data_IF_372388435280
#
_entry.id   IF_372388435280
#
_cell.length_a   1.000
_cell.length_b   1.000
_cell.length_c   1.000
_cell.angle_alpha   90.00
_cell.angle_beta   90.00
_cell.angle_gamma   90.00
#
_symmetry.space_group_name_H-M   'P 1'
#
loop_
_entity.id
_entity.type
_entity.pdbx_description
1 polymer ?
#
# COMPACT_ATOMS: atom_id res chain seq x y z
N UNK A 1 14.04 1.97 -5.09
CA UNK A 1 13.93 0.73 -6.12
C UNK A 1 12.49 0.79 -6.65
N UNK A 2 12.38 0.78 -8.00
CA UNK A 2 11.40 0.71 -8.63
C UNK A 2 11.13 0.19 -9.90
N UNK A 3 10.02 -0.50 -10.41
CA UNK A 3 9.99 -1.46 -11.29
C UNK A 3 11.55 -2.17 -12.10
N UNK A 4 11.90 -2.78 -11.24
CA UNK A 4 13.24 -3.33 -11.50
C UNK A 4 13.70 -5.04 -10.68
N UNK A 5 12.69 -5.40 -9.89
CA UNK A 5 12.98 -6.39 -9.42
C UNK A 5 12.13 -7.38 -10.17
N UNK A 6 11.58 -7.35 -10.69
CA UNK A 6 10.63 -8.44 -11.58
C UNK A 6 11.34 -8.36 -13.20
N UNK A 7 12.91 -7.76 -13.14
CA UNK A 7 13.71 -7.94 -14.45
C UNK A 7 14.92 -9.03 -13.81
N UNK A 8 15.10 -9.46 -12.58
CA UNK A 8 16.38 -9.49 -11.79
C UNK A 8 16.08 -11.10 -11.36
N UNK A 9 17.06 -12.06 -11.58
CA UNK A 9 17.09 -13.25 -10.36
C UNK A 9 16.73 -12.96 -9.13
N UNK A 10 16.36 -14.15 -8.66
CA UNK A 10 16.45 -14.52 -7.12
C UNK A 10 17.43 -13.46 -6.27
N UNK A 11 18.58 -13.98 -6.87
CA UNK A 11 19.99 -13.56 -5.84
C UNK A 11 19.75 -11.91 -6.35
N UNK A 12 20.00 -11.82 -7.46
CA UNK A 12 19.91 -10.23 -7.66
C UNK A 12 18.60 -9.01 -7.03
N UNK A 13 17.55 -9.47 -7.00
CA UNK A 13 16.84 -8.61 -6.29
C UNK A 13 17.22 -8.75 -5.01
N UNK A 14 17.49 -10.26 -3.93
CA UNK A 14 17.82 -9.79 -2.88
C UNK A 14 19.22 -8.88 -2.65
N UNK A 15 20.06 -8.96 -3.24
CA UNK A 15 21.34 -8.42 -3.67
C UNK A 15 21.30 -6.59 -3.96
N UNK A 16 20.09 -6.40 -4.53
CA UNK A 16 19.37 -4.91 -4.75
C UNK A 16 18.82 -4.31 -3.41
N UNK A 17 18.10 -5.06 -3.23
CA UNK A 17 17.12 -4.68 -1.91
C UNK A 17 18.36 -4.44 -0.70
N UNK A 18 19.52 -5.85 -0.39
CA UNK A 18 20.52 -5.65 0.82
C UNK A 18 20.91 -4.18 0.68
N UNK A 19 21.70 -3.44 -0.58
CA UNK A 19 22.73 -2.99 -1.20
C UNK A 19 21.66 -1.81 -1.04
N UNK A 20 20.44 -1.57 -0.98
CA UNK A 20 19.46 -0.11 -0.61
C UNK A 20 19.64 -0.20 0.91
N UNK A 21 19.33 -0.97 2.04
CA UNK A 21 19.03 -1.11 3.24
C UNK A 21 20.66 -0.96 4.09
N UNK A 22 21.86 -1.06 2.97
CA UNK A 22 22.60 -0.36 3.39
C UNK A 22 23.37 0.78 3.39
N UNK A 23 22.78 1.37 1.92
CA UNK A 23 23.08 2.74 1.42
C UNK A 23 22.15 3.75 2.17
N UNK A 24 20.76 3.23 3.01
CA UNK A 24 20.16 3.96 3.31
C UNK A 24 20.71 4.90 4.86
N UNK A 25 20.59 6.33 5.02
CA UNK A 25 21.22 6.77 6.45
C UNK A 25 20.18 6.32 7.17
N UNK A 26 20.88 6.82 8.90
CA UNK A 26 20.10 6.70 9.97
C UNK A 26 18.64 7.18 10.10
N UNK A 27 18.48 8.18 9.13
CA UNK A 27 17.33 9.36 9.12
C UNK A 27 16.54 8.85 8.05
N UNK A 28 16.87 8.06 7.04
CA UNK A 28 16.55 7.40 5.40
C UNK A 28 15.21 6.75 5.37
N UNK A 29 14.97 6.57 4.21
CA UNK A 29 13.54 5.24 3.94
C UNK A 29 14.32 4.38 2.89
N UNK A 30 14.43 3.17 2.36
CA UNK A 30 14.23 2.59 1.29
C UNK A 30 12.42 2.32 0.66
N UNK A 31 12.83 2.64 -0.25
CA UNK A 31 10.77 2.44 -1.13
C UNK A 31 10.92 1.72 -1.76
N UNK A 32 10.67 0.55 -2.42
CA UNK A 32 10.34 -0.19 -2.85
C UNK A 32 8.96 -0.30 -3.92
N UNK A 33 9.17 -0.25 -4.99
CA UNK A 33 7.74 0.03 -6.11
C UNK A 33 7.66 -1.34 -7.00
N UNK A 34 6.81 -2.02 -7.42
CA UNK A 34 6.63 -2.78 -7.85
C UNK A 34 4.89 -2.82 -8.89
N UNK A 35 4.76 -3.44 -10.25
CA UNK A 35 3.68 -3.65 -10.73
C UNK A 35 2.36 -4.16 -9.91
N UNK A 36 1.42 -3.73 -9.54
CA UNK A 36 0.20 -4.24 -8.47
C UNK A 36 -0.28 -5.50 -9.11
N UNK A 37 0.34 -6.36 -9.46
CA UNK A 37 0.13 -7.77 -9.95
C UNK A 37 0.88 -8.89 -8.90
N UNK A 38 -0.16 -9.95 -8.58
CA UNK A 38 0.65 -11.14 -7.60
C UNK A 38 1.99 -11.33 -7.61
N UNK A 39 2.56 -11.34 -8.99
CA UNK A 39 4.13 -11.40 -9.00
C UNK A 39 4.36 -10.52 -8.00
N UNK A 40 4.32 -9.21 -8.73
CA UNK A 40 4.74 -8.27 -8.04
C UNK A 40 4.74 -7.53 -6.59
N UNK A 41 3.55 -8.35 -5.81
CA UNK A 41 3.22 -8.14 -4.92
C UNK A 41 3.88 -9.03 -3.79
N UNK A 42 4.39 -10.29 -4.34
CA UNK A 42 4.99 -11.31 -3.96
C UNK A 42 6.29 -10.67 -3.89
N UNK A 43 7.14 -10.19 -4.85
CA UNK A 43 8.75 -9.20 -4.48
C UNK A 43 8.66 -8.88 -3.74
N UNK A 44 7.62 -7.90 -3.30
CA UNK A 44 7.31 -6.33 -2.66
C UNK A 44 7.36 -7.09 -0.74
N UNK A 45 6.75 -7.98 -0.79
CA UNK A 45 6.31 -9.11 0.60
C UNK A 45 7.80 -9.38 0.89
N UNK A 46 8.44 -10.28 0.09
CA UNK A 46 10.19 -10.75 0.07
C UNK A 46 11.16 -9.27 0.36
N UNK A 47 10.78 -7.95 -0.58
CA UNK A 47 11.39 -6.92 0.05
C UNK A 47 11.44 -6.50 1.37
N UNK A 48 10.09 -6.54 1.86
CA UNK A 48 9.73 -6.26 3.26
C UNK A 48 10.09 -6.62 4.53
N UNK A 49 10.10 -8.19 3.85
CA UNK A 49 10.48 -8.65 4.95
C UNK A 49 12.16 -9.03 5.14
N UNK A 50 12.95 -9.07 3.94
CA UNK A 50 14.53 -8.34 4.04
C UNK A 50 14.60 -7.13 4.74
N UNK A 51 13.85 -6.37 4.73
CA UNK A 51 14.37 -4.53 5.12
C UNK A 51 13.93 -4.83 6.51
N UNK A 52 12.66 -5.45 6.95
CA UNK A 52 12.18 -5.79 8.30
C UNK A 52 13.56 -6.54 9.18
N UNK A 53 13.74 -7.89 8.80
CA UNK A 53 15.56 -8.48 9.16
C UNK A 53 16.50 -7.33 8.98
N UNK A 54 16.94 -6.80 8.40
CA UNK A 54 18.13 -5.56 8.39
C UNK A 54 17.64 -4.33 9.27
N UNK A 55 16.47 -4.72 10.07
CA UNK A 55 16.12 -3.95 11.60
C UNK A 55 15.22 -2.74 11.00
N UNK A 56 14.79 -2.34 10.22
CA UNK A 56 13.18 -1.82 9.27
C UNK A 56 12.41 -1.79 10.19
N UNK A 57 11.80 -0.93 9.88
CA UNK A 57 10.72 -0.54 10.43
C UNK A 57 9.41 -0.09 9.20
N UNK A 58 8.29 -1.13 8.85
CA UNK A 58 7.50 -0.60 7.64
C UNK A 58 6.69 0.94 8.37
N UNK A 59 7.11 1.84 7.38
CA UNK A 59 6.43 3.04 7.62
C UNK A 59 5.15 3.29 7.05
N UNK A 60 5.36 2.28 5.64
CA UNK A 60 4.19 2.19 4.56
C UNK A 60 4.01 1.40 3.65
N UNK A 61 3.06 0.92 2.62
CA UNK A 61 1.10 0.81 3.27
C UNK A 61 1.09 0.09 4.48
N UNK A 62 1.84 -1.17 5.26
CA UNK A 62 1.53 -2.04 6.13
C UNK A 62 1.38 -1.28 7.78
N UNK A 63 0.59 -1.06 7.94
CA UNK A 63 0.16 -0.48 9.80
C UNK A 63 1.10 -1.18 10.43
N UNK A 64 1.91 -2.70 10.03
CA UNK A 64 2.77 -3.29 10.71
C UNK A 64 3.71 -3.75 10.33
N UNK A 65 4.43 -4.11 11.18
CA UNK A 65 5.77 -4.98 10.62
C UNK A 65 6.35 -6.32 10.98
N UNK A 66 5.06 -7.11 11.18
CA UNK A 66 4.88 -8.36 11.31
C UNK A 66 5.11 -8.93 10.04
N UNK A 67 4.42 -10.47 10.14
CA UNK A 67 4.27 -11.48 8.91
C UNK A 67 2.86 -10.62 8.23
N UNK A 68 2.96 -10.49 6.65
CA UNK A 68 1.78 -10.27 5.89
C UNK A 68 -0.08 -10.84 6.55
N UNK A 69 -1.04 -10.20 6.59
CA UNK A 69 -1.75 -11.07 6.87
C UNK A 69 -2.52 -11.94 5.60
N UNK A 70 -2.25 -11.45 4.71
CA UNK A 70 -2.62 -12.39 3.17
C UNK A 70 -2.05 -13.53 3.23
N UNK A 71 -2.60 -14.86 2.76
CA UNK A 71 -2.35 -15.28 2.74
C UNK A 71 -1.78 -15.71 1.14
N UNK A 72 -0.28 -16.37 0.78
CA UNK A 72 0.16 -16.37 -0.19
C UNK A 72 -0.55 -17.06 -1.18
N UNK A 73 -1.04 -16.38 -2.58
CA UNK A 73 -1.64 -17.40 -3.68
C UNK A 73 -3.02 -16.97 -3.99
N UNK A 74 -3.28 -16.68 -2.31
CA UNK A 74 -5.28 -16.62 -2.06
C UNK A 74 -5.62 -14.86 -2.87
N UNK A 75 -5.00 -14.26 -2.65
CA UNK A 75 -4.92 -12.37 -3.03
C UNK A 75 -3.68 -11.76 -3.22
N UNK A 76 -3.59 -10.57 -3.25
CA UNK A 76 -2.32 -9.41 -3.45
C UNK A 76 -2.94 -8.48 -2.90
N UNK A 77 -1.78 -7.39 -2.21
CA UNK A 77 -1.82 -6.17 -1.77
C UNK A 77 -1.98 -5.25 -2.74
N UNK A 78 -2.38 -4.47 -3.40
CA UNK A 78 -1.87 -3.14 -4.17
C UNK A 78 -2.30 -2.10 -4.24
N UNK A 79 -2.30 -1.03 -4.99
CA UNK A 79 -3.06 0.36 -4.74
C UNK A 79 -2.98 0.86 -6.46
N UNK A 80 -3.95 2.13 -6.89
CA UNK A 80 -3.94 2.38 -7.63
C UNK A 80 -3.82 4.04 -7.62
N UNK A 81 -2.65 4.53 -8.77
CA UNK A 81 -2.42 5.83 -9.09
C UNK A 81 -2.95 6.08 -10.75
N UNK A 82 -3.44 7.36 -10.59
CA UNK A 82 -3.99 7.61 -12.23
C UNK A 82 -2.12 8.41 -12.85
N UNK A 83 -2.31 8.02 -13.63
CA UNK A 83 -0.98 8.51 -14.53
C UNK A 83 -1.73 9.41 -15.70
N UNK A 84 -0.88 10.42 -16.24
CA UNK A 84 -1.09 10.97 -17.41
C UNK A 84 -0.99 9.91 -18.94
N UNK A 85 -2.05 9.79 -19.97
CA UNK A 85 -1.58 9.28 -21.04
C UNK A 85 -0.43 9.94 -22.10
N UNK A 86 0.21 10.17 -22.33
CA UNK A 86 0.82 10.95 -23.28
C UNK A 86 0.07 10.63 -25.05
N UNK A 87 0.46 11.99 -25.60
CA UNK A 87 -0.71 11.83 -27.62
C UNK A 87 0.12 10.21 -28.04
N UNK A 88 1.37 9.87 -27.82
CA UNK A 88 1.81 8.93 -28.41
C UNK A 88 1.10 7.30 -28.10
N UNK A 89 1.13 7.23 -26.46
CA UNK A 89 0.56 6.11 -25.56
C UNK A 89 -0.62 5.77 -26.22
N UNK A 90 -1.83 6.53 -26.25
CA UNK A 90 -2.81 7.12 -26.79
C UNK A 90 -3.27 6.37 -28.56
N UNK A 91 -2.20 7.15 -29.16
CA UNK A 91 -1.97 6.45 -30.52
C UNK A 91 -1.76 4.98 -30.62
N UNK A 92 -0.76 4.75 -29.88
CA UNK A 92 -0.51 3.29 -30.28
C UNK A 92 -1.23 2.13 -29.70
N UNK A 93 -1.68 2.80 -28.76
CA UNK A 93 -2.39 1.72 -27.35
C UNK A 93 -4.03 1.80 -28.05
N UNK A 94 -4.65 2.61 -28.51
CA UNK A 94 -5.71 2.68 -29.15
C UNK A 94 -6.41 2.91 -27.83
N UNK A 95 -6.07 4.06 -27.17
CA UNK A 95 -6.30 4.65 -25.61
C UNK A 95 -7.16 5.52 -25.86
N UNK A 96 -8.54 5.80 -25.39
CA UNK A 96 -9.52 7.14 -25.92
C UNK A 96 -8.69 7.95 -24.44
N UNK A 97 -9.00 7.31 -23.34
CA UNK A 97 -8.41 8.19 -22.16
C UNK A 97 -7.49 8.90 -22.26
N UNK A 98 -7.44 10.04 -21.66
CA UNK A 98 -6.02 11.11 -21.51
C UNK A 98 -5.17 10.56 -20.42
N UNK A 99 -5.58 9.15 -19.52
CA UNK A 99 -4.94 9.16 -18.41
C UNK A 99 -5.11 7.55 -18.33
N UNK A 100 -4.54 6.76 -17.30
CA UNK A 100 -4.73 5.35 -17.32
C UNK A 100 -4.19 5.35 -15.42
N UNK A 101 -5.44 4.47 -14.81
CA UNK A 101 -4.90 3.57 -13.58
C UNK A 101 -3.89 2.52 -13.23
N UNK A 102 -2.72 2.95 -12.79
CA UNK A 102 -1.82 2.48 -13.08
C UNK A 102 -1.79 1.71 -11.62
N UNK A 103 -1.33 0.45 -11.15
CA UNK A 103 -1.46 -0.55 -10.21
C UNK A 103 -0.09 -0.88 -10.07
N UNK A 104 0.32 -0.51 -8.65
CA UNK A 104 1.36 -0.97 -8.19
C UNK A 104 1.12 -1.58 -6.80
N UNK A 105 2.17 -1.99 -6.61
CA UNK A 105 2.95 -2.56 -5.30
C UNK A 105 3.70 -2.06 -4.61
N UNK A 106 3.59 -1.54 -2.86
CA UNK A 106 4.78 -0.66 -2.14
C UNK A 106 5.25 -1.39 -1.19
N UNK A 107 6.53 -1.28 -0.96
CA UNK A 107 6.78 -0.50 0.98
C UNK A 107 7.83 0.26 1.68
N UNK A 108 7.26 1.09 1.97
CA UNK A 108 8.36 2.22 2.16
C UNK A 108 8.46 1.90 4.15
N UNK A 109 9.87 1.60 4.25
CA UNK A 109 10.33 1.36 5.51
C UNK A 109 11.33 2.16 6.00
N UNK A 110 11.99 2.50 7.05
CA UNK A 110 12.92 3.33 7.74
C UNK A 110 13.24 2.73 9.25
N UNK A 111 14.45 3.24 9.61
CA UNK A 111 15.69 2.67 10.77
C UNK A 111 14.94 4.21 12.17
N UNK A 112 14.36 5.06 11.46
CA UNK A 112 13.70 5.98 11.95
C UNK A 112 12.02 5.83 12.38
N UNK A 113 11.96 6.82 13.72
CA UNK A 113 10.75 6.66 14.22
C UNK A 113 9.55 7.23 13.29
N UNK A 114 8.77 5.93 13.08
CA UNK A 114 7.73 6.10 12.34
C UNK A 114 6.39 5.61 12.88
N UNK A 115 5.77 6.42 12.84
CA UNK A 115 4.06 6.04 13.17
C UNK A 115 3.14 5.53 11.99
N UNK A 116 3.26 4.22 12.09
CA UNK A 116 2.40 3.65 10.97
C UNK A 116 0.71 4.13 10.65
N UNK A 117 0.12 3.70 9.64
CA UNK A 117 -1.08 4.12 10.12
C UNK A 117 -2.22 3.30 11.15
N UNK A 118 -3.29 3.59 11.76
CA UNK A 118 -3.78 2.31 12.76
C UNK A 118 -4.57 1.77 11.94
N UNK A 119 -4.87 1.82 10.75
CA UNK A 119 -5.59 0.58 9.36
C UNK A 119 -4.71 1.18 8.48
N UNK A 120 -4.71 0.22 7.07
CA UNK A 120 -4.76 1.09 5.67
C UNK A 120 -5.68 0.45 4.81
N UNK A 121 -6.12 1.19 4.24
CA UNK A 121 -7.43 0.50 3.16
C UNK A 121 -7.05 -0.13 2.16
N UNK A 122 -7.37 -1.08 2.21
CA UNK A 122 -6.09 -2.09 1.10
C UNK A 122 -7.38 -2.47 -0.33
N UNK A 123 -8.50 -2.44 -0.57
CA UNK A 123 -9.61 -2.28 -1.38
C UNK A 123 -9.67 -1.11 -1.27
N UNK A 124 -10.66 -0.54 -2.55
CA UNK A 124 -11.39 0.71 -2.98
C UNK A 124 -12.76 0.48 -1.84
N UNK A 125 -13.42 1.59 -1.49
CA UNK A 125 -14.29 1.20 -0.54
C UNK A 125 -15.50 1.06 -1.34
N UNK A 126 -16.45 0.43 -0.88
CA UNK A 126 -17.40 -0.34 -1.28
C UNK A 126 -18.74 0.90 -0.83
N UNK A 127 -19.04 1.70 -1.55
CA UNK A 127 -20.07 2.48 -1.31
C UNK A 127 -21.69 2.06 -1.52
N UNK A 128 -22.42 2.08 -1.14
CA UNK A 128 -23.90 1.33 -0.66
C UNK A 128 -24.71 2.32 -0.13
N UNK A 129 -26.33 2.11 -0.42
CA UNK A 129 -27.15 2.84 0.15
C UNK A 129 -27.22 3.21 1.77
N UNK A 130 -26.85 4.01 2.29
CA UNK A 130 -26.28 4.04 4.11
C UNK A 130 -25.45 3.86 4.35
N UNK A 131 -24.53 3.10 3.85
CA UNK A 131 -23.26 2.56 4.18
C UNK A 131 -22.28 2.70 3.43
N UNK A 132 -20.79 2.54 3.85
CA UNK A 132 -19.30 1.97 2.85
C UNK A 132 -19.24 0.98 3.69
N UNK A 133 -18.59 -0.34 3.01
CA UNK A 133 -17.65 -1.31 3.34
C UNK A 133 -15.99 -0.88 3.14
N UNK A 134 -15.46 -0.98 4.05
CA UNK A 134 -13.87 -0.74 3.63
C UNK A 134 -13.33 -2.06 4.72
N UNK A 135 -12.53 -2.71 3.60
CA UNK A 135 -11.38 -3.80 3.50
C UNK A 135 -9.95 -3.32 4.37
N UNK A 136 -9.63 -3.63 5.41
CA UNK A 136 -8.69 -2.66 6.04
C UNK A 136 -7.57 -3.91 6.85
N UNK A 137 -6.67 -3.23 6.59
CA UNK A 137 -5.17 -4.21 6.82
C UNK A 137 -5.01 -3.51 8.52
N UNK A 138 -4.65 -4.11 9.86
CA UNK A 138 -4.79 -3.34 10.74
C UNK A 138 -3.23 -3.90 11.60
N UNK A 139 -3.49 -2.92 12.79
CA UNK A 139 -1.93 -3.29 13.83
C UNK A 139 -1.51 -4.14 14.50
N UNK A 140 -3.33 -5.01 14.47
CA UNK A 140 -3.18 -6.50 14.76
C UNK A 140 -2.88 -7.38 14.01
N UNK A 141 -2.30 -7.12 12.95
CA UNK A 141 -1.83 -8.34 11.81
C UNK A 141 -3.24 -8.91 11.03
N UNK A 142 -4.32 -8.51 11.02
CA UNK A 142 -5.41 -8.74 10.75
C UNK A 142 -6.21 -8.35 9.12
N UNK A 143 -6.77 -8.71 8.37
CA UNK A 143 -7.79 -8.11 7.29
C UNK A 143 -9.00 -8.10 7.57
N UNK A 144 -9.57 -7.08 8.18
CA UNK A 144 -10.96 -7.00 8.38
C UNK A 144 -11.88 -6.32 7.86
N UNK A 145 -13.05 -6.34 7.36
CA UNK A 145 -13.92 -5.80 6.90
C UNK A 145 -15.14 -4.84 7.78
N UNK A 146 -14.80 -4.04 7.70
CA UNK A 146 -15.07 -2.53 8.34
C UNK A 146 -16.92 -2.24 7.52
N UNK A 147 -17.78 -2.47 8.45
CA UNK A 147 -18.98 -1.41 7.81
C UNK A 147 -19.35 -0.13 9.00
N UNK A 148 -19.10 0.95 7.74
CA UNK A 148 -19.39 2.24 8.55
C UNK A 148 -21.21 2.60 8.06
N UNK A 149 -21.93 2.90 8.84
CA UNK A 149 -23.24 3.26 8.63
C UNK A 149 -23.39 4.84 8.62
N UNK A 150 -24.47 5.41 7.90
CA UNK A 150 -25.35 6.78 8.01
C UNK A 150 -25.47 6.89 9.79
N UNK A 151 -25.28 5.98 10.69
CA UNK A 151 -25.46 6.43 12.05
C UNK A 151 -24.19 6.80 12.92
N UNK A 152 -23.28 6.59 12.04
CA UNK A 152 -21.84 6.81 12.34
C UNK A 152 -21.46 8.17 12.28
N UNK A 153 -22.37 9.15 11.88
CA UNK A 153 -22.15 11.02 11.50
C UNK A 153 -20.93 10.76 10.81
N UNK A 154 -20.34 11.87 11.47
CA UNK A 154 -18.79 12.24 10.63
C UNK A 154 -18.11 10.82 9.86
N UNK A 155 -18.23 10.06 10.61
CA UNK A 155 -17.06 8.70 10.39
C UNK A 155 -17.98 8.23 9.58
N UNK A 156 -19.36 8.31 8.84
CA UNK A 156 -19.72 8.00 7.59
C UNK A 156 -19.41 8.64 6.24
N UNK A 157 -19.03 9.89 6.74
CA UNK A 157 -19.10 11.00 5.55
C UNK A 157 -17.67 10.98 5.15
N UNK A 158 -16.85 10.75 6.67
CA UNK A 158 -14.76 10.23 6.19
C UNK A 158 -14.89 9.05 5.19
N UNK A 159 -15.58 8.08 5.67
CA UNK A 159 -15.41 7.10 4.90
C UNK A 159 -16.24 6.45 3.11
N UNK A 160 -16.80 7.92 2.99
CA UNK A 160 -17.57 7.97 1.71
C UNK A 160 -16.32 9.00 0.78
N UNK A 161 -15.77 9.33 1.79
CA UNK A 161 -14.50 10.18 0.90
C UNK A 161 -13.09 9.62 1.12
N UNK A 162 -13.04 8.26 1.44
CA UNK A 162 -11.54 8.06 1.82
C UNK A 162 -10.99 6.97 0.70
N UNK A 163 -10.22 7.08 0.08
CA UNK A 163 -9.70 6.46 -1.06
C UNK A 163 -8.94 5.35 -0.84
N UNK A 164 -8.45 4.20 -1.61
CA UNK A 164 -7.31 2.77 -1.29
C UNK A 164 -6.25 3.51 -1.68
N UNK A 165 -6.02 2.60 -0.20
CA UNK A 165 -4.60 3.35 0.27
C UNK A 165 -4.54 4.37 1.46
N UNK A 166 -5.29 4.62 1.95
CA UNK A 166 -5.58 5.58 2.88
C UNK A 166 -5.47 5.17 4.44
N UNK A 167 -5.17 6.24 5.01
CA UNK A 167 -5.31 5.64 6.50
C UNK A 167 -6.51 5.38 7.08
N UNK A 168 -6.98 4.68 8.05
CA UNK A 168 -8.27 4.81 8.32
C UNK A 168 -8.18 4.37 10.08
N UNK A 169 -8.80 4.73 10.89
CA UNK A 169 -9.79 5.96 10.74
C UNK A 169 -8.85 7.35 9.86
N UNK A 170 -9.46 8.27 9.46
CA UNK A 170 -8.80 9.68 9.12
C UNK A 170 -8.42 10.36 10.45
N UNK A 171 -7.09 10.91 10.58
CA UNK A 171 -6.41 11.74 11.78
C UNK A 171 -7.17 12.89 12.14
N UNK A 172 -8.11 13.60 11.64
CA UNK A 172 -9.15 14.15 12.23
C UNK A 172 -10.40 13.72 12.69
N UNK A 173 -10.75 12.29 12.35
CA UNK A 173 -12.12 11.69 12.91
C UNK A 173 -11.55 11.14 14.49
N UNK A 174 -9.89 11.11 14.74
CA UNK A 174 -9.79 10.43 16.17
C UNK A 174 -9.75 11.64 17.42
N UNK A 175 -10.19 13.00 16.58
CA UNK A 175 -10.26 14.02 18.03
C UNK A 175 -11.09 14.25 18.69
N UNK A 176 -12.49 13.95 18.23
CA UNK A 176 -13.79 14.12 18.29
C UNK A 176 -14.21 13.68 19.66
N UNK A 177 -13.82 12.75 20.03
CA UNK A 177 -13.75 11.08 20.77
C UNK A 177 -13.56 11.19 22.14
N UNK A 178 -11.95 12.24 23.18
CA UNK A 178 -11.95 12.40 24.00
C UNK A 178 -12.68 13.19 24.85
#
# INVERSE_FOLDING_TARGET
VSYVLGELTAADRAAVVDAAAAAASATGAVVVVEPGTPDGYARIIEARDRLVAAGFRVAAPCPHSAACPIVPGTDWCHFSARVSRSSLHRQVKGGSLAYEDEKFSYVAATRAAAVPAPARVVRRPQIRKGQVLLDLCETDEQLRRRTVTKRHGELYKAARDTDWGDAWPPRDATRDGD
#
